data_IF_374215544720
#
_entry.id   IF_374215544720
#
_cell.length_a   1.000
_cell.length_b   1.000
_cell.length_c   1.000
_cell.angle_alpha   90.00
_cell.angle_beta   90.00
_cell.angle_gamma   90.00
#
_symmetry.space_group_name_H-M   'P 1'
#
loop_
_entity.id
_entity.type
_entity.pdbx_description
1 polymer ?
#
# COMPACT_ATOMS: atom_id res chain seq x y z
N UNK A 1 28.23 19.88 9.53
CA UNK A 1 28.44 18.89 8.22
C UNK A 1 27.39 18.61 7.74
N UNK A 2 26.78 19.20 6.41
CA UNK A 2 25.42 18.57 5.81
C UNK A 2 25.60 17.41 5.50
N UNK A 3 24.55 16.94 5.88
CA UNK A 3 23.89 15.26 5.12
C UNK A 3 23.64 15.35 4.18
N UNK A 4 23.65 14.24 3.28
CA UNK A 4 22.98 14.30 2.00
C UNK A 4 21.31 13.97 1.55
N UNK A 5 21.12 13.50 3.37
CA UNK A 5 19.42 13.34 3.21
C UNK A 5 18.77 14.73 2.80
N UNK A 6 17.84 15.25 1.50
CA UNK A 6 16.89 15.88 1.17
C UNK A 6 16.01 16.21 2.53
N UNK A 7 15.75 17.15 2.74
CA UNK A 7 14.12 17.62 3.98
C UNK A 7 13.15 18.28 3.14
N UNK A 8 11.79 17.99 3.46
CA UNK A 8 10.64 18.20 2.66
C UNK A 8 9.81 18.31 3.79
N UNK A 9 9.51 19.68 3.63
CA UNK A 9 8.47 20.28 4.79
C UNK A 9 7.07 20.11 4.41
N UNK A 10 6.44 19.38 5.42
CA UNK A 10 5.17 18.81 5.72
C UNK A 10 4.32 18.80 6.51
N UNK A 11 2.83 19.45 6.52
CA UNK A 11 2.48 19.24 8.17
C UNK A 11 1.62 18.25 8.04
N UNK A 12 1.12 17.66 8.47
CA UNK A 12 0.47 16.42 9.04
C UNK A 12 -0.67 16.85 9.35
N UNK A 13 -2.12 16.05 9.13
CA UNK A 13 -3.26 16.73 9.73
C UNK A 13 -3.10 16.22 11.46
N UNK A 14 -3.90 16.28 11.95
CA UNK A 14 -4.15 16.10 13.42
C UNK A 14 -4.22 14.61 13.36
N UNK A 15 -5.18 14.47 12.68
CA UNK A 15 -5.63 12.53 13.39
C UNK A 15 -4.52 11.59 12.73
N UNK A 16 -3.72 11.98 11.59
CA UNK A 16 -2.38 11.33 11.03
C UNK A 16 -1.30 11.58 12.13
N UNK A 17 -1.23 12.99 12.69
CA UNK A 17 0.38 12.77 13.72
C UNK A 17 -0.36 11.86 14.73
N UNK A 18 -1.30 11.80 15.26
CA UNK A 18 -1.70 10.78 16.47
C UNK A 18 -1.57 9.37 16.43
N UNK A 19 -2.11 9.07 14.99
CA UNK A 19 -1.80 7.78 14.48
C UNK A 19 0.09 7.27 14.65
N UNK A 20 0.92 8.32 13.94
CA UNK A 20 2.21 8.53 13.98
C UNK A 20 2.86 8.14 15.25
N UNK A 21 2.29 9.41 15.92
CA UNK A 21 2.81 9.14 17.27
C UNK A 21 2.45 7.93 18.30
N UNK A 22 1.43 7.16 18.03
CA UNK A 22 0.65 6.06 18.67
C UNK A 22 2.25 4.83 17.81
N UNK A 23 2.23 4.81 16.76
CA UNK A 23 3.14 3.53 16.12
C UNK A 23 4.47 3.72 16.67
N UNK A 24 4.40 5.35 16.82
CA UNK A 24 5.79 5.19 17.18
C UNK A 24 6.35 4.56 18.90
N UNK A 25 5.52 5.05 19.54
CA UNK A 25 5.46 4.85 20.76
C UNK A 25 5.15 2.93 20.62
N UNK A 26 4.34 2.56 20.01
CA UNK A 26 4.19 0.79 19.47
C UNK A 26 5.60 0.21 18.99
N UNK A 27 6.23 0.90 18.43
CA UNK A 27 7.73 0.05 17.74
C UNK A 27 8.44 1.18 18.24
N UNK A 28 8.27 1.62 19.37
CA UNK A 28 10.22 2.50 19.46
C UNK A 28 10.66 2.89 18.44
N UNK A 29 10.09 3.78 17.50
CA UNK A 29 10.89 3.98 16.31
C UNK A 29 10.62 5.47 16.31
N UNK A 30 11.20 6.39 15.80
CA UNK A 30 11.47 7.68 15.62
C UNK A 30 10.11 8.37 14.42
N UNK A 31 9.17 8.99 14.75
CA UNK A 31 8.21 9.73 13.54
C UNK A 31 8.64 9.90 12.50
N UNK A 32 10.06 10.46 12.08
CA UNK A 32 10.54 10.43 10.65
C UNK A 32 11.16 9.27 10.18
N UNK A 33 11.25 8.08 11.38
CA UNK A 33 11.31 6.48 10.67
C UNK A 33 10.43 5.55 10.16
N UNK A 34 9.05 5.57 10.73
CA UNK A 34 7.59 5.53 10.80
C UNK A 34 7.33 6.46 9.65
N UNK A 35 7.31 7.94 9.14
CA UNK A 35 6.85 8.04 8.25
C UNK A 35 7.80 7.82 6.88
N UNK A 36 9.24 7.49 6.89
CA UNK A 36 9.86 6.90 5.89
C UNK A 36 9.16 5.33 5.31
N UNK A 37 8.73 4.62 6.46
CA UNK A 37 8.35 3.00 6.06
C UNK A 37 6.81 3.20 5.70
N UNK A 38 5.92 4.41 6.22
CA UNK A 38 4.82 4.41 5.10
C UNK A 38 4.59 4.74 3.84
N UNK A 39 5.69 5.77 3.53
CA UNK A 39 5.56 6.21 2.37
C UNK A 39 6.45 5.16 1.48
N UNK A 40 7.47 4.55 2.13
CA UNK A 40 7.87 3.37 1.35
C UNK A 40 6.99 2.45 0.82
N UNK A 41 6.37 1.71 1.95
CA UNK A 41 5.44 0.85 1.36
C UNK A 41 3.93 1.15 0.76
N UNK A 42 3.53 2.45 0.71
CA UNK A 42 2.75 3.48 0.06
C UNK A 42 3.31 2.88 -1.30
N UNK A 43 4.47 3.46 -1.83
CA UNK A 43 4.90 3.45 -3.11
C UNK A 43 4.87 1.86 -3.88
N UNK A 44 5.55 1.25 -2.56
CA UNK A 44 5.47 -0.49 -3.15
C UNK A 44 4.23 -0.66 -3.72
N UNK A 45 3.20 -0.03 -2.96
CA UNK A 45 1.82 -0.95 -3.16
C UNK A 45 1.12 -0.14 -4.25
N UNK A 46 1.28 0.59 -4.87
CA UNK A 46 1.29 1.66 -6.21
C UNK A 46 2.16 0.89 -7.04
N UNK A 47 2.81 -0.07 -6.66
CA UNK A 47 4.01 -0.24 -8.08
C UNK A 47 4.97 0.56 -8.49
N UNK A 48 5.26 1.88 -7.84
CA UNK A 48 6.14 3.12 -8.13
C UNK A 48 7.15 2.97 -7.22
N UNK A 49 7.47 1.88 -6.94
CA UNK A 49 8.79 1.52 -5.68
C UNK A 49 8.98 -0.04 -5.46
N UNK A 50 9.53 -0.78 -6.02
CA UNK A 50 10.06 -2.25 -6.40
C UNK A 50 11.15 -2.16 -4.96
N UNK A 51 10.56 -3.32 -4.35
CA UNK A 51 11.46 -3.30 -3.05
C UNK A 51 12.33 -4.31 -2.81
N UNK A 52 12.21 -5.06 -4.05
CA UNK A 52 13.50 -6.15 -4.70
C UNK A 52 15.26 -5.44 -4.76
N UNK A 53 15.05 -3.81 -4.72
CA UNK A 53 15.91 -3.13 -4.82
C UNK A 53 16.35 -2.41 -3.27
N UNK A 54 15.52 -2.73 -2.11
CA UNK A 54 15.29 -2.12 -0.90
C UNK A 54 16.48 -3.18 0.25
N UNK A 55 17.85 -2.96 0.24
CA UNK A 55 18.71 -3.41 0.46
C UNK A 55 17.62 -4.31 2.16
N UNK A 56 16.64 -3.31 2.91
CA UNK A 56 15.83 -3.79 3.66
C UNK A 56 15.01 -4.96 4.22
N UNK A 57 14.69 -5.68 3.10
CA UNK A 57 14.44 -6.83 2.73
C UNK A 57 15.20 -8.51 2.76
N UNK A 58 17.20 -7.84 2.90
CA UNK A 58 17.58 -8.91 2.95
C UNK A 58 17.92 -8.89 4.11
N UNK A 59 18.04 -8.11 5.62
CA UNK A 59 17.91 -7.99 6.40
C UNK A 59 17.44 -9.28 7.45
N UNK A 60 15.96 -8.65 6.85
CA UNK A 60 15.49 -9.89 7.97
C UNK A 60 15.67 -12.07 7.13
N UNK A 61 15.96 -11.70 6.22
CA UNK A 61 16.50 -13.14 5.60
C UNK A 61 17.77 -13.74 5.75
N UNK A 62 19.34 -12.94 6.18
CA UNK A 62 20.46 -12.74 6.57
C UNK A 62 20.60 -12.73 7.76
N UNK A 63 20.16 -13.02 8.77
CA UNK A 63 20.85 -14.07 9.90
C UNK A 63 21.43 -15.22 10.09
N UNK A 64 22.59 -15.46 9.30
CA UNK A 64 23.46 -16.22 8.30
C UNK A 64 24.72 -15.41 7.68
N UNK A 65 26.17 -15.51 8.34
CA UNK A 65 27.02 -15.24 8.15
C UNK A 65 27.06 -13.77 7.22
N UNK A 66 28.63 -12.88 8.38
CA UNK A 66 29.37 -12.38 7.68
C UNK A 66 29.31 -11.05 7.09
N UNK A 67 29.68 -10.00 7.81
CA UNK A 67 30.62 -8.67 7.74
C UNK A 67 31.30 -8.73 5.86
N UNK A 68 30.86 -8.00 5.63
CA UNK A 68 32.73 -6.99 5.11
C UNK A 68 31.81 -5.83 3.88
N UNK A 69 32.63 -4.77 3.76
CA UNK A 69 32.25 -3.78 2.95
C UNK A 69 31.13 -2.72 2.66
N UNK A 70 30.81 -1.47 3.27
CA UNK A 70 30.79 -0.32 2.36
C UNK A 70 31.03 -0.30 1.33
N UNK A 71 30.50 -0.21 0.36
CA UNK A 71 30.88 0.17 -0.78
C UNK A 71 29.59 1.52 -1.65
N UNK A 72 30.49 2.84 -1.22
CA UNK A 72 30.06 4.14 -1.77
C UNK A 72 30.10 3.82 -3.42
N UNK A 73 28.81 3.99 -3.71
CA UNK A 73 28.51 3.84 -5.33
C UNK A 73 27.24 3.67 -5.56
N UNK A 74 25.89 4.46 -6.08
CA UNK A 74 26.39 5.81 -7.29
C UNK A 74 25.01 6.47 -7.41
N UNK A 75 25.44 7.74 -7.09
CA UNK A 75 24.23 8.31 -7.81
C UNK A 75 23.92 8.77 -9.24
N UNK A 76 23.27 7.89 -9.95
CA UNK A 76 23.00 7.74 -10.87
C UNK A 76 21.44 7.45 -11.70
N UNK A 77 21.05 8.90 -11.23
CA UNK A 77 19.99 9.26 -11.66
C UNK A 77 19.70 8.66 -13.07
N UNK A 78 19.05 7.46 -13.60
CA UNK A 78 19.00 7.18 -15.23
C UNK A 78 17.81 8.26 -14.69
N UNK A 79 17.21 9.50 -14.98
CA UNK A 79 16.09 9.62 -16.33
C UNK A 79 16.17 9.22 -17.75
N UNK A 80 14.78 9.22 -18.16
CA UNK A 80 14.79 8.38 -19.13
C UNK A 80 14.33 6.98 -19.61
N UNK A 81 13.40 6.50 -19.74
CA UNK A 81 12.62 6.26 -20.45
C UNK A 81 11.32 5.69 -20.05
N UNK A 82 10.79 6.85 -20.97
CA UNK A 82 8.82 6.54 -21.62
C UNK A 82 8.39 6.40 -20.69
N UNK A 83 7.54 6.84 -19.66
CA UNK A 83 6.25 6.79 -19.19
C UNK A 83 5.40 7.60 -20.05
N UNK A 84 5.03 7.22 -21.48
CA UNK A 84 4.04 8.07 -22.13
C UNK A 84 2.54 7.67 -21.38
N UNK A 85 2.41 8.91 -20.91
CA UNK A 85 1.08 9.13 -20.13
C UNK A 85 0.09 9.48 -21.22
N UNK A 86 -0.93 8.72 -21.61
CA UNK A 86 -2.05 8.79 -22.04
C UNK A 86 -2.86 9.57 -21.58
N UNK A 87 -3.30 11.16 -21.65
CA UNK A 87 -4.42 11.81 -21.35
C UNK A 87 -5.30 11.57 -22.38
N UNK A 88 -6.46 10.80 -22.03
CA UNK A 88 -7.84 11.05 -22.13
C UNK A 88 -8.81 11.70 -21.19
N UNK A 89 -8.97 12.78 -20.96
CA UNK A 89 -10.07 13.35 -20.04
C UNK A 89 -10.99 12.95 -19.39
N UNK A 90 -10.74 13.40 -18.37
CA UNK A 90 -11.69 14.01 -16.84
C UNK A 90 -12.96 13.26 -16.67
N UNK A 91 -13.41 12.84 -15.77
CA UNK A 91 -14.16 13.23 -14.87
C UNK A 91 -14.34 12.78 -13.62
N UNK A 92 -14.37 13.39 -12.43
CA UNK A 92 -15.10 13.42 -11.34
C UNK A 92 -15.07 12.39 -10.11
N UNK A 93 -14.96 12.52 -8.79
CA UNK A 93 -15.27 11.64 -7.57
C UNK A 93 -14.53 10.87 -6.86
N UNK A 94 -13.76 11.06 -6.16
CA UNK A 94 -13.76 10.26 -4.86
C UNK A 94 -13.10 9.10 -4.78
N UNK A 95 -12.02 8.52 -3.79
CA UNK A 95 -11.15 7.95 -3.67
C UNK A 95 -12.09 6.49 -2.59
N UNK A 96 -11.69 5.29 -2.60
CA UNK A 96 -12.32 4.33 -1.78
C UNK A 96 -11.35 3.37 -2.18
N UNK A 97 -10.96 2.72 -0.97
CA UNK A 97 -10.81 1.41 -0.91
C UNK A 97 -10.25 0.45 -2.27
N UNK A 98 -8.81 0.36 -2.44
CA UNK A 98 -8.71 -0.80 -3.11
C UNK A 98 -7.77 -1.67 -2.19
N UNK A 99 -8.92 -2.59 -1.41
CA UNK A 99 -8.48 -3.91 -1.42
C UNK A 99 -9.61 -4.74 -2.58
N UNK A 100 -9.08 -5.27 -3.66
CA UNK A 100 -9.50 -6.42 -4.20
C UNK A 100 -9.37 -6.24 -5.86
N UNK A 101 -8.20 -6.62 -6.37
CA UNK A 101 -8.35 -7.40 -7.64
C UNK A 101 -8.77 -6.65 -8.67
N UNK A 102 -8.32 -6.36 -9.66
CA UNK A 102 -8.09 -6.65 -11.17
C UNK A 102 -8.08 -7.92 -11.87
N UNK A 103 -8.72 -8.87 -12.03
CA UNK A 103 -9.05 -9.71 -12.81
C UNK A 103 -10.27 -9.38 -13.67
N UNK A 104 -10.60 -9.59 -14.77
CA UNK A 104 -11.05 -9.28 -15.83
C UNK A 104 -12.87 -10.82 -15.36
N UNK A 105 -12.81 -11.01 -14.36
CA UNK A 105 -13.53 -11.88 -13.78
C UNK A 105 -14.90 -11.86 -13.62
N UNK A 106 -15.14 -10.58 -12.98
CA UNK A 106 -16.03 -10.18 -12.72
C UNK A 106 -17.17 -10.13 -12.38
N UNK A 107 -17.39 -10.01 -13.16
CA UNK A 107 -19.36 -10.18 -13.72
C UNK A 107 -19.66 -11.45 -13.43
N UNK A 108 -19.10 -12.38 -13.88
CA UNK A 108 -19.66 -13.64 -13.45
C UNK A 108 -19.89 -14.09 -11.79
N UNK A 109 -18.25 -13.72 -11.35
CA UNK A 109 -17.97 -13.83 -9.70
C UNK A 109 -19.48 -13.07 -9.24
N UNK A 110 -19.56 -11.60 -9.28
CA UNK A 110 -21.04 -11.08 -9.05
C UNK A 110 -22.27 -11.49 -9.49
N UNK A 111 -22.35 -11.98 -10.72
CA UNK A 111 -23.80 -12.25 -10.94
C UNK A 111 -23.94 -13.72 -10.01
N UNK A 112 -22.69 -14.68 -9.71
CA UNK A 112 -22.76 -16.05 -9.12
C UNK A 112 -23.49 -15.15 -7.44
N UNK A 113 -23.02 -14.67 -6.85
CA UNK A 113 -22.94 -13.70 -5.47
C UNK A 113 -24.27 -13.81 -5.13
N UNK A 114 -24.48 -12.66 -6.00
CA UNK A 114 -26.19 -12.01 -6.39
C UNK A 114 -27.14 -13.39 -6.20
N UNK A 115 -26.87 -14.57 -6.88
CA UNK A 115 -28.04 -15.18 -7.22
C UNK A 115 -28.05 -16.40 -5.22
N UNK A 116 -26.81 -16.35 -5.13
CA UNK A 116 -26.93 -17.20 -3.64
C UNK A 116 -27.16 -16.43 -2.97
N UNK A 117 -27.46 -14.85 -2.79
CA UNK A 117 -28.14 -14.09 -2.03
C UNK A 117 -29.67 -14.03 -2.10
N UNK A 118 -30.13 -14.04 -3.67
CA UNK A 118 -31.33 -14.36 -3.35
C UNK A 118 -32.16 -15.54 -3.01
N UNK A 119 -31.28 -16.43 -3.16
CA UNK A 119 -31.65 -17.80 -2.66
C UNK A 119 -32.02 -18.10 -1.57
N UNK A 120 -31.09 -17.39 -0.40
CA UNK A 120 -31.13 -16.82 1.21
C UNK A 120 -31.67 -16.17 1.18
N UNK A 121 -32.21 -15.33 0.75
CA UNK A 121 -33.31 -14.25 1.06
C UNK A 121 -35.18 -15.41 0.83
N UNK A 122 -35.01 -16.04 0.33
CA UNK A 122 -36.05 -16.86 -0.26
C UNK A 122 -36.13 -17.68 0.80
N UNK A 123 -35.16 -18.57 1.44
CA UNK A 123 -35.02 -19.29 2.56
C UNK A 123 -35.59 -18.41 3.69
N UNK A 124 -35.04 -17.75 4.26
CA UNK A 124 -35.50 -16.77 5.13
C UNK A 124 -36.91 -16.71 5.09
N UNK A 125 -37.64 -16.20 3.98
CA UNK A 125 -38.85 -15.80 4.07
C UNK A 125 -39.93 -17.75 4.18
N UNK A 126 -39.05 -19.13 3.71
CA UNK A 126 -39.52 -19.88 4.19
C UNK A 126 -39.69 -20.82 5.82
N UNK A 127 -38.55 -20.25 5.92
CA UNK A 127 -38.55 -20.50 7.44
C UNK A 127 -39.45 -19.28 8.44
N UNK A 128 -39.39 -18.35 7.65
CA UNK A 128 -40.69 -17.07 8.35
C UNK A 128 -41.54 -17.83 8.10
N UNK A 129 -42.64 -18.05 7.31
CA UNK A 129 -43.84 -18.56 7.08
C UNK A 129 -43.61 -20.28 7.72
N UNK A 130 -42.99 -20.84 7.71
CA UNK A 130 -43.04 -22.68 8.80
C UNK A 130 -42.74 -21.89 10.42
N UNK A 131 -42.53 -21.22 10.92
CA UNK A 131 -42.22 -20.61 12.23
C UNK A 131 -43.67 -19.80 12.66
N UNK A 132 -44.72 -19.77 12.09
CA UNK A 132 -45.70 -18.67 12.18
C UNK A 132 -47.08 -20.28 11.82
#
# INVERSE_FOLDING_TARGET
MPTKKKRVGFIPREDVLKIIDRLSLENNLSNSKIISILVEEALSMRGMFNKKNSILTQINKKNNKDSENFSEASYALRENDKFKINTKVVNHKNPMEGNFLNQANNEDFDLHIYKKFLTFLKFQKMMDEYNN
#
